data_IF_361070241497
#
_entry.id   IF_361070241497
#
_cell.length_a   1.000
_cell.length_b   1.000
_cell.length_c   1.000
_cell.angle_alpha   90.00
_cell.angle_beta   90.00
_cell.angle_gamma   90.00
#
_symmetry.space_group_name_H-M   'P 1'
#
loop_
_entity.id
_entity.type
_entity.pdbx_description
1 polymer ?
#
# COMPACT_ATOMS: atom_id res chain seq x y z
N UNK A 1 -1.93 -9.19 1.11
CA UNK A 1 -2.38 -10.08 0.95
C UNK A 1 -3.71 -8.95 -0.31
N UNK A 2 -4.08 -10.06 -1.38
CA UNK A 2 -4.96 -9.27 -2.24
C UNK A 2 -6.57 -9.70 -2.23
N UNK A 3 -7.19 -9.22 -1.46
CA UNK A 3 -8.63 -9.58 -1.17
C UNK A 3 -9.66 -9.30 -2.22
N UNK A 4 -9.67 -10.23 -3.87
CA UNK A 4 -11.03 -10.25 -4.53
C UNK A 4 -12.17 -10.83 -4.44
N UNK A 5 -12.55 -11.57 -2.81
CA UNK A 5 -13.90 -11.88 -3.22
C UNK A 5 -14.17 -11.12 -1.91
N UNK A 6 -15.37 -10.84 -2.00
CA UNK A 6 -16.77 -10.34 -0.68
C UNK A 6 -16.57 -11.50 0.28
N UNK A 7 -16.85 -12.42 -0.37
CA UNK A 7 -16.39 -13.86 0.73
C UNK A 7 -15.47 -13.86 1.89
N UNK A 8 -14.03 -13.91 1.47
CA UNK A 8 -12.89 -13.67 1.84
C UNK A 8 -12.55 -12.10 2.75
N UNK A 9 -13.80 -10.82 2.89
CA UNK A 9 -13.60 -10.01 3.22
C UNK A 9 -14.82 -10.53 4.65
N UNK A 10 -15.62 -11.06 4.30
CA UNK A 10 -16.10 -11.18 5.63
C UNK A 10 -15.72 -12.35 6.47
N UNK A 11 -15.13 -13.45 6.14
CA UNK A 11 -14.38 -14.25 6.88
C UNK A 11 -13.25 -13.51 7.79
N UNK A 12 -12.41 -13.25 6.97
CA UNK A 12 -11.44 -12.10 7.58
C UNK A 12 -12.42 -11.24 9.02
N UNK A 13 -13.18 -10.56 8.49
CA UNK A 13 -14.23 -10.00 9.38
C UNK A 13 -14.68 -10.85 10.45
N UNK A 14 -14.74 -11.74 10.29
CA UNK A 14 -15.88 -12.67 11.38
C UNK A 14 -14.66 -13.49 11.96
N UNK A 15 -13.07 -13.47 11.68
CA UNK A 15 -12.23 -13.99 12.75
C UNK A 15 -11.78 -12.60 13.20
N UNK A 16 -11.16 -11.68 12.77
CA UNK A 16 -10.30 -10.96 13.42
C UNK A 16 -10.95 -9.38 14.00
N UNK A 17 -12.96 -9.44 14.33
CA UNK A 17 -14.04 -8.51 14.88
C UNK A 17 -13.08 -8.76 16.42
N UNK A 18 -12.97 -9.51 16.82
CA UNK A 18 -12.55 -9.93 18.57
C UNK A 18 -10.98 -9.19 18.77
N UNK A 19 -10.20 -9.13 17.75
CA UNK A 19 -9.37 -8.68 18.28
C UNK A 19 -8.63 -7.18 17.33
N UNK A 20 -9.45 -6.51 16.20
CA UNK A 20 -8.81 -6.01 15.53
C UNK A 20 -10.55 -5.06 14.72
N UNK A 21 -11.63 -4.51 15.37
CA UNK A 21 -12.71 -4.39 16.00
C UNK A 21 -13.23 -3.49 14.28
N UNK A 22 -12.21 -2.41 14.29
CA UNK A 22 -12.18 -1.38 13.36
C UNK A 22 -11.37 -1.62 11.58
N UNK A 23 -12.28 -1.66 10.93
CA UNK A 23 -11.76 -2.30 9.46
C UNK A 23 -12.18 -1.40 8.54
N UNK A 24 -11.40 -0.75 7.54
CA UNK A 24 -11.43 -0.38 6.43
C UNK A 24 -10.90 -1.02 4.96
N UNK A 25 -12.08 -1.27 3.95
CA UNK A 25 -11.83 -1.76 3.12
C UNK A 25 -11.61 -0.65 1.93
N UNK A 26 -10.58 -0.80 1.02
CA UNK A 26 -10.21 0.37 -0.28
C UNK A 26 -11.00 -0.35 -1.41
N UNK A 27 -12.13 0.30 -1.31
CA UNK A 27 -12.58 0.45 -2.68
C UNK A 27 -11.61 0.77 -3.82
N UNK A 28 -11.44 0.06 -5.06
CA UNK A 28 -10.66 0.58 -6.21
C UNK A 28 -11.78 0.73 -7.20
N UNK A 29 -11.26 1.47 -8.45
CA UNK A 29 -12.24 1.95 -9.04
C UNK A 29 -13.15 0.61 -9.94
N UNK A 30 -12.91 -0.56 -10.58
CA UNK A 30 -13.39 -2.01 -10.96
C UNK A 30 -13.66 -2.76 -10.57
N UNK A 31 -11.94 -2.96 -9.70
CA UNK A 31 -12.16 -4.11 -8.95
C UNK A 31 -11.41 -3.68 -7.94
N UNK A 32 -12.23 -3.87 -6.60
CA UNK A 32 -11.69 -3.61 -5.22
C UNK A 32 -10.28 -3.80 -5.15
N UNK A 33 -9.53 -2.85 -3.99
CA UNK A 33 -7.95 -2.51 -4.56
C UNK A 33 -7.39 -3.55 -3.88
N UNK A 34 -7.88 -4.75 -3.76
CA UNK A 34 -7.54 -5.78 -2.85
C UNK A 34 -7.04 -5.56 -1.30
N UNK A 35 -7.24 -4.68 -1.38
CA UNK A 35 -6.63 -3.61 0.30
C UNK A 35 -7.01 -3.24 1.08
N UNK A 36 -6.68 -3.99 2.60
CA UNK A 36 -7.64 -3.31 3.31
C UNK A 36 -6.80 -3.02 5.29
N UNK A 37 -7.43 -2.34 5.63
CA UNK A 37 -6.57 -2.06 7.34
C UNK A 37 -7.71 -2.74 8.12
N UNK A 38 -7.16 -3.69 9.03
CA UNK A 38 -7.43 -3.83 10.07
C UNK A 38 -6.73 -3.09 11.32
N UNK A 39 -7.44 -2.72 12.75
CA UNK A 39 -6.86 -2.28 13.43
C UNK A 39 -7.75 -2.39 14.83
N UNK A 40 -7.15 -2.10 15.92
CA UNK A 40 -7.68 -2.33 17.36
C UNK A 40 -8.13 -1.19 18.08
N UNK A 41 -7.85 0.08 17.14
CA UNK A 41 -8.11 1.51 17.67
C UNK A 41 -8.88 1.94 16.77
N UNK A 42 -9.46 3.03 16.84
CA UNK A 42 -10.70 4.13 15.89
C UNK A 42 -9.90 4.15 14.78
N UNK A 43 -10.41 3.95 13.43
CA UNK A 43 -10.30 4.62 12.07
C UNK A 43 -10.80 6.11 11.99
N UNK A 44 -10.10 7.12 12.26
CA UNK A 44 -10.58 8.70 12.35
C UNK A 44 -10.68 9.16 10.89
N UNK A 45 -9.57 8.98 10.01
CA UNK A 45 -9.79 9.58 8.75
C UNK A 45 -9.44 8.27 7.62
N UNK A 46 -10.11 8.42 6.26
CA UNK A 46 -9.55 7.57 5.46
C UNK A 46 -9.97 8.00 3.96
N UNK A 47 -8.62 7.89 3.30
CA UNK A 47 -8.52 8.00 1.96
C UNK A 47 -7.76 7.51 1.10
N UNK A 48 -8.17 7.29 0.05
CA UNK A 48 -7.33 6.27 -1.18
C UNK A 48 -7.02 7.50 -2.62
N UNK A 49 -5.97 6.92 -3.13
CA UNK A 49 -5.56 7.32 -4.51
C UNK A 49 -5.42 6.41 -5.23
N UNK A 50 -5.95 6.84 -6.47
CA UNK A 50 -5.43 5.89 -7.85
C UNK A 50 -4.68 5.82 -8.16
N UNK A 51 -3.37 5.54 -8.79
CA UNK A 51 -2.07 5.95 -9.45
C UNK A 51 -2.74 6.83 -11.19
N UNK A 52 -1.80 7.33 -11.16
CA UNK A 52 -1.81 8.21 -12.85
C UNK A 52 -1.25 7.34 -13.54
N UNK A 53 -0.30 5.99 -13.39
CA UNK A 53 0.38 5.48 -14.35
C UNK A 53 -0.32 3.93 -14.01
N UNK A 54 -1.04 3.12 -14.74
CA UNK A 54 -1.52 2.11 -14.61
C UNK A 54 -1.40 1.29 -15.71
N UNK A 55 -0.42 1.51 -16.36
CA UNK A 55 0.26 0.65 -17.23
C UNK A 55 -0.64 0.74 -18.87
N UNK A 56 -0.27 0.40 -19.95
CA UNK A 56 -0.47 0.80 -21.19
C UNK A 56 -2.20 0.42 -21.64
N UNK A 57 -2.82 1.45 -22.38
CA UNK A 57 -3.76 0.97 -22.70
C UNK A 57 -4.38 0.33 -23.96
N UNK A 58 -3.03 -0.10 -24.24
CA UNK A 58 -3.43 -1.32 -25.64
C UNK A 58 -3.25 -2.48 -25.27
N UNK A 59 -2.64 -2.72 -23.98
CA UNK A 59 -2.24 -4.05 -23.65
C UNK A 59 -3.54 -4.55 -22.71
N UNK A 60 -4.57 -5.04 -23.65
CA UNK A 60 -5.50 -5.80 -22.84
C UNK A 60 -5.37 -6.98 -22.64
N UNK A 61 -4.43 -7.38 -22.45
CA UNK A 61 -3.45 -8.99 -21.90
C UNK A 61 -3.31 -8.42 -19.96
N UNK A 62 -2.96 -7.26 -20.50
CA UNK A 62 -2.33 -7.03 -18.90
C UNK A 62 -3.60 -6.07 -17.63
N UNK A 63 -4.19 -7.12 -17.31
CA UNK A 63 -5.50 -7.26 -16.65
C UNK A 63 -5.32 -5.85 -15.62
N UNK A 64 -4.03 -5.36 -15.11
CA UNK A 64 -3.87 -3.97 -14.44
C UNK A 64 -4.43 -2.90 -14.66
N UNK A 65 -4.76 -2.60 -16.02
CA UNK A 65 -5.18 -1.33 -16.78
C UNK A 65 -6.81 -1.29 -16.24
N UNK A 66 -7.39 -2.34 -16.08
CA UNK A 66 -8.48 -2.49 -15.36
C UNK A 66 -9.17 -2.64 -14.52
N UNK A 67 -8.07 -3.36 -13.59
CA UNK A 67 -8.31 -3.34 -12.25
C UNK A 67 -8.23 -1.69 -11.20
N UNK A 68 -7.32 -1.14 -11.47
CA UNK A 68 -6.80 0.50 -11.33
C UNK A 68 -5.76 -0.04 -9.95
N UNK A 69 -4.52 0.41 -9.79
CA UNK A 69 -3.92 0.40 -8.87
C UNK A 69 -3.78 1.65 -8.07
N UNK A 70 -3.33 1.64 -6.83
CA UNK A 70 -3.32 2.46 -5.96
C UNK A 70 -3.19 2.22 -4.93
N UNK A 71 -3.24 3.05 -3.49
CA UNK A 71 -2.97 3.00 -2.14
C UNK A 71 -3.91 3.83 -1.13
N UNK A 72 -4.12 3.38 -0.28
CA UNK A 72 -5.02 3.87 0.79
C UNK A 72 -4.23 4.74 2.12
N UNK A 73 -4.71 5.74 2.38
CA UNK A 73 -4.25 5.73 4.23
C UNK A 73 -5.38 5.83 4.97
N UNK A 74 -5.01 5.10 6.49
CA UNK A 74 -5.92 5.30 7.36
C UNK A 74 -4.89 5.83 8.56
N UNK A 75 -6.00 7.21 8.82
CA UNK A 75 -5.07 7.79 10.05
C UNK A 75 -6.19 6.89 11.60
N UNK A 76 -5.22 6.83 12.41
CA UNK A 76 -5.59 5.79 13.86
C UNK A 76 -5.20 6.34 14.95
N UNK A 77 -6.11 6.95 16.28
CA UNK A 77 -5.84 7.08 17.05
C UNK A 77 -5.49 6.02 18.44
N UNK A 78 -4.44 5.77 19.20
CA UNK A 78 -4.30 4.48 19.77
C UNK A 78 -4.94 4.71 20.96
N UNK A 79 -5.28 4.03 22.31
CA UNK A 79 -5.96 4.37 23.27
C UNK A 79 -5.35 5.55 24.09
N UNK A 80 -3.49 5.38 24.12
CA UNK A 80 -2.90 6.45 24.62
C UNK A 80 -2.85 7.68 23.81
N UNK A 81 -3.69 7.67 23.09
CA UNK A 81 -3.70 9.01 21.91
C UNK A 81 -2.73 9.21 20.87
N UNK A 82 -1.75 8.12 20.91
CA UNK A 82 -0.75 8.80 19.65
C UNK A 82 -1.25 8.75 18.38
N UNK A 83 -0.86 9.08 17.16
CA UNK A 83 -2.05 9.57 16.25
C UNK A 83 -1.16 8.45 14.90
N UNK A 84 -1.14 8.06 14.45
CA UNK A 84 -0.52 7.24 13.61
C UNK A 84 -1.28 7.09 11.75
N UNK A 85 -0.62 7.55 10.96
CA UNK A 85 -0.87 6.91 9.68
C UNK A 85 -0.12 5.92 8.91
N UNK A 86 -1.21 4.73 8.79
CA UNK A 86 -1.31 3.69 8.00
C UNK A 86 -0.86 4.22 6.52
N UNK A 87 -0.29 3.33 5.68
CA UNK A 87 -0.19 3.69 4.16
C UNK A 87 -0.47 2.12 3.24
N UNK A 88 -1.01 2.05 2.83
CA UNK A 88 -1.25 0.61 2.45
C UNK A 88 -1.62 0.90 0.78
N UNK A 89 -0.43 0.45 -0.14
CA UNK A 89 -0.30 0.22 -1.56
C UNK A 89 -0.19 -0.95 -1.97
N UNK A 90 -0.20 -1.02 -3.73
CA UNK A 90 -0.50 -2.34 -4.32
C UNK A 90 -0.25 -1.53 -5.64
N UNK A 91 1.37 -1.70 -6.23
CA UNK A 91 2.65 -1.06 -7.45
C UNK A 91 1.70 -2.42 -8.62
N UNK A 92 1.78 -2.12 -9.38
CA UNK A 92 1.40 -2.63 -10.99
C UNK A 92 2.49 -3.97 -10.89
N UNK A 93 1.73 -4.83 -11.28
CA UNK A 93 2.82 -6.04 -11.32
C UNK A 93 3.62 -6.58 -12.11
N UNK A 94 5.34 -7.16 -11.73
CA UNK A 94 6.17 -7.59 -12.84
C UNK A 94 5.57 -8.63 -13.65
N UNK A 95 4.75 -8.38 -14.76
CA UNK A 95 4.52 -9.54 -14.98
C UNK A 95 5.65 -10.35 -16.12
N UNK A 96 7.37 -10.65 -16.27
CA UNK A 96 8.38 -10.79 -16.72
C UNK A 96 9.50 -11.28 -15.87
N UNK A 97 9.93 -12.42 -15.18
CA UNK A 97 10.67 -12.60 -14.39
C UNK A 97 12.17 -11.87 -14.74
N UNK A 98 12.70 -11.60 -15.86
CA UNK A 98 13.81 -11.41 -16.54
C UNK A 98 13.73 -9.83 -16.30
N UNK A 99 14.75 -9.04 -15.50
CA UNK A 99 14.76 -8.16 -14.76
C UNK A 99 14.94 -7.31 -16.34
N UNK A 100 15.60 -7.59 -17.08
CA UNK A 100 16.06 -6.61 -18.64
C UNK A 100 14.77 -6.56 -19.61
N UNK A 101 13.98 -7.36 -19.49
CA UNK A 101 12.89 -7.16 -20.07
C UNK A 101 11.54 -6.72 -19.40
N UNK A 102 11.26 -5.97 -18.40
CA UNK A 102 10.45 -5.60 -17.60
C UNK A 102 10.06 -4.03 -17.65
N UNK A 103 9.19 -4.00 -19.04
CA UNK A 103 8.50 -2.93 -19.11
C UNK A 103 8.02 -2.18 -18.60
N UNK A 104 7.55 -2.66 -16.96
CA UNK A 104 6.92 -2.12 -16.32
C UNK A 104 7.77 -1.32 -15.16
N UNK A 105 9.02 -1.01 -15.18
CA UNK A 105 9.97 -0.63 -14.13
C UNK A 105 9.47 1.07 -14.33
N UNK A 106 9.37 1.71 -15.30
CA UNK A 106 9.02 2.95 -15.25
C UNK A 106 7.70 3.41 -14.74
N UNK A 107 6.54 2.80 -15.23
CA UNK A 107 5.53 2.41 -14.41
C UNK A 107 5.52 2.53 -12.53
N UNK A 108 6.46 1.32 -12.08
CA UNK A 108 6.26 1.63 -10.98
C UNK A 108 7.34 2.76 -10.06
N UNK A 109 7.92 3.24 -10.64
CA UNK A 109 8.94 4.40 -10.32
C UNK A 109 8.13 5.24 -10.14
N UNK A 110 7.20 5.82 -11.47
CA UNK A 110 6.29 7.10 -11.23
C UNK A 110 5.16 7.05 -10.29
N UNK A 111 4.87 5.66 -9.66
CA UNK A 111 3.78 5.02 -8.66
C UNK A 111 4.70 5.52 -6.71
N UNK A 112 5.99 4.87 -7.14
CA UNK A 112 6.18 5.18 -6.15
C UNK A 112 6.69 6.98 -6.07
N UNK A 113 7.03 7.38 -6.65
CA UNK A 113 6.93 9.02 -6.90
C UNK A 113 5.55 9.82 -5.97
N UNK A 114 5.01 9.34 -7.11
CA UNK A 114 3.06 9.84 -6.35
C UNK A 114 2.99 9.70 -5.26
N UNK A 115 3.42 8.15 -4.43
CA UNK A 115 3.12 7.89 -3.27
C UNK A 115 4.26 9.02 -2.37
N UNK A 116 5.19 9.02 -2.74
CA UNK A 116 6.59 9.63 -1.36
C UNK A 116 5.59 11.21 -1.43
N UNK A 117 5.37 11.90 -3.04
CA UNK A 117 4.71 12.96 -2.90
C UNK A 117 3.00 12.67 -2.04
N UNK A 118 2.44 11.74 -2.24
CA UNK A 118 1.25 12.27 -1.08
C UNK A 118 1.54 11.51 0.50
N UNK A 119 2.88 10.95 0.65
CA UNK A 119 2.72 10.68 2.11
C UNK A 119 3.49 12.06 2.74
N UNK A 120 4.30 12.79 1.85
CA UNK A 120 4.87 14.27 2.09
C UNK A 120 3.85 15.28 2.89
N UNK A 121 3.02 14.98 1.93
CA UNK A 121 1.66 16.09 2.19
C UNK A 121 1.01 15.81 3.22
N UNK A 122 0.63 14.74 3.62
CA UNK A 122 -0.08 14.10 4.94
C UNK A 122 0.66 13.26 6.30
N UNK A 123 2.08 13.23 6.00
CA UNK A 123 2.38 12.64 7.40
C UNK A 123 2.45 13.39 8.49
N UNK A 124 2.31 15.14 8.09
CA UNK A 124 2.31 16.23 9.21
C UNK A 124 1.24 16.07 10.44
N UNK A 125 1.77 16.29 11.68
CA UNK A 125 1.35 16.25 12.92
C UNK A 125 0.28 14.42 13.08
N UNK A 126 1.37 13.92 12.73
CA UNK A 126 0.97 12.59 13.81
C UNK A 126 2.15 12.28 14.09
N UNK A 127 2.07 11.27 15.24
CA UNK A 127 3.23 10.63 15.89
C UNK A 127 4.21 9.35 15.22
N UNK A 128 3.78 8.94 14.49
CA UNK A 128 4.20 7.94 13.28
C UNK A 128 3.34 7.53 12.01
N UNK A 129 4.19 6.91 11.26
CA UNK A 129 3.98 6.41 10.21
C UNK A 129 4.33 5.32 9.61
N UNK A 130 3.54 4.23 8.82
CA UNK A 130 3.65 2.73 8.45
C UNK A 130 3.24 2.60 6.54
N UNK A 131 4.05 2.42 6.31
CA UNK A 131 4.14 1.90 4.77
C UNK A 131 4.05 0.94 4.45
N UNK A 132 2.80 0.16 4.34
CA UNK A 132 3.08 -1.48 3.57
C UNK A 132 2.58 -2.00 1.90
N UNK A 133 2.13 -2.93 1.71
CA UNK A 133 1.97 -3.36 0.83
C UNK A 133 2.46 -4.08 -0.27
N UNK A 134 1.88 -4.55 -1.07
CA UNK A 134 2.84 -4.91 -2.09
C UNK A 134 2.92 -4.29 -3.04
N UNK A 135 4.22 -4.07 -2.77
CA UNK A 135 5.38 -2.98 -3.47
C UNK A 135 5.64 -3.81 -5.10
N UNK A 136 5.65 -4.87 -5.49
CA UNK A 136 6.06 -5.71 -6.60
C UNK A 136 7.22 -5.29 -7.25
N UNK A 137 8.09 -4.64 -5.86
CA UNK A 137 9.47 -4.28 -6.11
C UNK A 137 10.30 -4.90 -4.90
N UNK A 138 11.91 -5.21 -5.49
CA UNK A 138 12.49 -6.25 -4.35
C UNK A 138 13.06 -5.26 -3.44
N UNK A 139 14.17 -5.77 -2.25
CA UNK A 139 14.27 -4.64 -1.74
C UNK A 139 15.59 -3.69 -1.78
N UNK A 140 16.13 -4.14 -2.77
CA UNK A 140 17.29 -3.30 -3.41
C UNK A 140 17.25 -2.63 -4.86
N UNK A 141 15.89 -2.89 -5.31
CA UNK A 141 15.45 -1.92 -6.38
C UNK A 141 15.36 -0.12 -5.95
N UNK A 142 15.80 0.62 -6.98
CA UNK A 142 15.84 1.89 -6.44
C UNK A 142 14.80 2.74 -6.44
N UNK A 143 13.38 2.04 -6.70
CA UNK A 143 12.14 2.57 -6.18
C UNK A 143 12.17 2.77 -4.51
N UNK A 144 12.49 1.14 -4.24
CA UNK A 144 12.11 1.36 -2.30
C UNK A 144 13.58 2.23 -1.87
N UNK A 145 14.68 2.46 -2.49
CA UNK A 145 15.63 3.06 -1.98
C UNK A 145 15.33 4.45 -1.85
N UNK A 146 14.68 4.90 -2.68
CA UNK A 146 14.14 6.17 -3.03
C UNK A 146 12.99 6.53 -1.93
N UNK A 147 11.99 6.01 -1.70
CA UNK A 147 11.35 5.78 -1.06
C UNK A 147 11.68 5.83 0.84
N UNK A 148 12.60 5.08 0.79
CA UNK A 148 13.33 5.18 2.45
C UNK A 148 14.22 6.47 2.52
N UNK A 149 14.48 6.52 1.22
CA UNK A 149 15.67 7.44 1.89
C UNK A 149 14.83 9.02 2.08
N UNK A 150 13.77 9.28 1.27
CA UNK A 150 13.23 10.65 1.14
C UNK A 150 12.40 10.81 2.28
N UNK A 151 11.75 9.63 2.42
CA UNK A 151 10.66 9.71 3.81
C UNK A 151 11.37 9.35 5.01
N UNK A 152 12.90 8.83 5.07
CA UNK A 152 13.41 8.44 6.20
C UNK A 152 12.94 7.14 6.71
N UNK A 153 12.37 6.30 6.28
CA UNK A 153 12.04 5.08 6.23
C UNK A 153 13.12 4.19 6.77
N UNK A 154 12.48 3.27 7.69
CA UNK A 154 13.44 1.99 8.12
C UNK A 154 12.74 0.91 7.53
N UNK A 155 13.37 -0.33 7.32
CA UNK A 155 12.86 -1.31 6.88
C UNK A 155 12.56 -2.18 8.21
N UNK A 156 11.79 -2.96 8.41
CA UNK A 156 11.19 -3.00 9.83
C UNK A 156 11.37 -5.03 9.70
N UNK A 157 12.23 -5.55 8.34
CA UNK A 157 12.27 -6.77 8.82
C UNK A 157 13.90 -6.79 8.97
N UNK A 158 14.93 -5.93 7.94
CA UNK A 158 16.19 -5.95 8.46
C UNK A 158 16.68 -5.08 8.99
N UNK A 159 16.13 -4.54 10.08
CA UNK A 159 16.22 -3.56 11.36
C UNK A 159 15.88 -4.24 12.47
N UNK A 160 15.28 -5.36 12.26
CA UNK A 160 14.92 -6.24 13.39
C UNK A 160 16.20 -7.58 13.56
N UNK A 161 16.85 -7.58 12.53
CA UNK A 161 17.77 -8.82 12.61
C UNK A 161 19.54 -8.28 13.00
N UNK A 162 19.69 -6.89 12.56
CA UNK A 162 20.65 -6.11 13.56
C UNK A 162 20.55 -5.57 14.78
N UNK A 163 19.38 -5.69 15.82
CA UNK A 163 19.55 -5.50 16.92
C UNK A 163 19.35 -6.70 17.79
N UNK A 164 19.53 -8.07 17.19
CA UNK A 164 19.38 -9.31 18.14
C UNK A 164 20.56 -10.01 17.83
#
# INVERSE_FOLDING_TARGET
MQIWAEKDIRLMKDVLQSSYPFINYFHGNVCGSGTCIFSKWAIEFVTTHSFGANGYPHRVDHGDWYCGKGFGMARITTQNGYCINVYILHLIARYVLDRNKDGYEGHRMAQVIELIEFINSTMHSVDAIFVAGDFNLEPETTGIKLLREVLGLRDAWLDCVLNS
#
